data_IF_861465140543
#
_entry.id   IF_861465140543
#
_cell.length_a   1.000
_cell.length_b   1.000
_cell.length_c   1.000
_cell.angle_alpha   90.00
_cell.angle_beta   90.00
_cell.angle_gamma   90.00
#
_symmetry.space_group_name_H-M   'P 1'
#
loop_
_entity.id
_entity.type
_entity.pdbx_description
1 polymer ?
#
# COMPACT_ATOMS: atom_id res chain seq x y z
N UNK A 1 2.84 6.06 -20.76
CA UNK A 1 1.16 6.77 -21.01
C UNK A 1 -0.31 5.84 -21.34
N UNK A 2 -1.11 5.88 -20.06
CA UNK A 2 -2.36 5.46 -19.65
C UNK A 2 -3.52 6.33 -19.79
N UNK A 3 -4.47 5.90 -20.64
CA UNK A 3 -5.62 6.83 -20.83
C UNK A 3 -6.76 5.66 -20.30
N UNK A 4 -7.76 6.23 -19.35
CA UNK A 4 -9.03 5.49 -18.83
C UNK A 4 -10.07 6.46 -19.25
N UNK A 5 -11.17 5.52 -19.61
CA UNK A 5 -12.50 6.22 -19.78
C UNK A 5 -13.51 5.45 -18.44
N UNK A 6 -14.36 6.41 -17.79
CA UNK A 6 -15.52 5.25 -17.50
C UNK A 6 -16.25 6.49 -17.21
N UNK A 7 -17.52 5.74 -17.60
CA UNK A 7 -19.08 6.37 -17.06
C UNK A 7 -19.66 5.89 -15.85
N UNK A 8 -19.94 6.45 -14.82
CA UNK A 8 -20.82 6.26 -14.09
C UNK A 8 -22.01 6.87 -13.91
N UNK A 9 -23.58 5.86 -13.77
CA UNK A 9 -24.36 6.31 -14.17
C UNK A 9 -25.29 6.02 -12.67
N UNK A 10 -25.29 6.88 -11.66
CA UNK A 10 -25.53 6.87 -10.43
C UNK A 10 -27.54 7.20 -10.64
N UNK A 11 -28.21 6.45 -9.67
CA UNK A 11 -29.99 6.57 -9.72
C UNK A 11 -29.76 7.17 -8.11
N UNK A 12 -30.72 8.43 -8.00
CA UNK A 12 -30.61 9.02 -7.22
C UNK A 12 -31.85 9.43 -6.60
N UNK A 13 -33.09 8.68 -6.86
CA UNK A 13 -34.02 8.92 -6.22
C UNK A 13 -35.10 7.55 -6.66
N UNK A 14 -35.54 6.81 -5.94
CA UNK A 14 -37.07 6.18 -6.22
C UNK A 14 -38.01 6.83 -6.85
N UNK A 15 -38.47 7.56 -6.88
CA UNK A 15 -39.66 8.32 -7.19
C UNK A 15 -39.03 9.08 -8.90
N UNK A 16 -37.94 9.52 -9.01
CA UNK A 16 -37.63 9.74 -10.51
C UNK A 16 -36.44 9.33 -10.77
N UNK A 17 -36.40 8.59 -12.05
CA UNK A 17 -35.34 7.91 -12.78
C UNK A 17 -34.35 9.21 -12.79
N UNK A 18 -33.83 9.98 -12.13
CA UNK A 18 -32.58 10.93 -12.36
C UNK A 18 -31.37 10.25 -12.26
N UNK A 19 -31.06 9.84 -13.58
CA UNK A 19 -29.24 9.48 -13.44
C UNK A 19 -28.02 10.95 -13.56
N UNK A 20 -27.26 10.25 -12.47
CA UNK A 20 -26.12 11.64 -12.95
C UNK A 20 -25.55 10.40 -13.22
N UNK A 21 -24.58 11.12 -14.63
CA UNK A 21 -23.13 10.23 -15.17
C UNK A 21 -22.36 11.51 -14.72
N UNK A 22 -21.09 10.52 -13.97
CA UNK A 22 -20.12 11.29 -13.88
C UNK A 22 -18.94 10.24 -14.62
N UNK A 23 -18.28 11.32 -15.57
CA UNK A 23 -17.37 10.77 -16.88
C UNK A 23 -15.87 10.71 -15.92
N UNK A 24 -14.75 9.92 -16.08
CA UNK A 24 -13.80 9.70 -15.51
C UNK A 24 -12.90 9.35 -16.64
N UNK A 25 -12.15 10.35 -17.42
CA UNK A 25 -11.68 10.53 -18.33
C UNK A 25 -10.01 11.31 -18.38
N UNK A 26 -9.06 10.43 -17.63
CA UNK A 26 -7.61 10.35 -17.20
C UNK A 26 -6.59 10.17 -18.31
N UNK A 27 -5.84 10.84 -18.84
CA UNK A 27 -4.60 10.34 -19.04
C UNK A 27 -2.79 10.76 -18.50
N UNK A 28 -2.57 9.69 -17.94
CA UNK A 28 -1.52 9.80 -16.89
C UNK A 28 -0.03 9.22 -17.33
N UNK A 29 1.03 9.71 -17.09
CA UNK A 29 2.12 9.57 -17.26
C UNK A 29 2.88 8.91 -16.11
N UNK A 30 3.39 7.84 -15.90
CA UNK A 30 3.86 6.88 -14.70
C UNK A 30 5.37 6.58 -15.07
N UNK A 31 6.09 7.64 -14.93
CA UNK A 31 7.64 7.84 -15.18
C UNK A 31 8.54 6.62 -13.90
N UNK A 32 9.48 5.50 -14.25
CA UNK A 32 9.81 4.54 -13.16
C UNK A 32 11.80 4.77 -14.01
N UNK A 33 12.37 4.89 -12.93
CA UNK A 33 13.74 4.78 -13.12
C UNK A 33 14.10 3.75 -11.49
N UNK A 34 15.14 2.61 -12.57
CA UNK A 34 15.86 1.71 -11.66
C UNK A 34 17.01 1.52 -12.23
N UNK A 35 17.91 1.86 -11.04
CA UNK A 35 19.68 2.06 -10.94
C UNK A 35 19.95 1.12 -10.23
N UNK A 36 21.05 0.32 -10.76
CA UNK A 36 21.55 -0.82 -9.86
C UNK A 36 23.42 -0.73 -10.08
N UNK A 37 24.13 -0.26 -8.95
CA UNK A 37 25.44 -0.48 -9.04
C UNK A 37 26.03 -1.14 -8.20
N UNK A 38 27.30 -2.09 -8.42
CA UNK A 38 27.64 -3.00 -8.26
C UNK A 38 28.92 -2.52 -7.47
N UNK A 39 29.34 -2.50 -5.95
CA UNK A 39 30.40 -2.22 -5.39
C UNK A 39 31.30 -2.86 -4.96
N UNK A 40 31.27 -4.12 -4.91
CA UNK A 40 31.96 -5.32 -5.35
C UNK A 40 31.24 -6.58 -6.15
N UNK A 41 31.86 -7.76 -6.27
CA UNK A 41 31.28 -9.20 -6.74
C UNK A 41 30.23 -9.61 -6.30
N UNK A 42 29.64 -8.77 -4.70
CA UNK A 42 29.28 -9.39 -3.69
C UNK A 42 28.41 -8.41 -3.03
N UNK A 43 28.55 -6.95 -3.47
CA UNK A 43 27.39 -5.81 -3.15
C UNK A 43 26.92 -5.35 -3.76
N UNK A 44 26.00 -4.42 -3.73
CA UNK A 44 25.70 -3.84 -4.76
C UNK A 44 23.77 -2.92 -4.12
N UNK A 45 24.58 -1.82 -4.93
CA UNK A 45 23.18 -0.95 -4.10
C UNK A 45 22.21 -0.44 -5.07
N UNK A 46 20.79 -0.52 -5.02
CA UNK A 46 19.70 -0.45 -5.43
C UNK A 46 18.83 0.80 -5.61
N UNK A 47 18.96 1.53 -6.76
CA UNK A 47 17.83 3.00 -6.53
C UNK A 47 16.54 2.70 -7.43
N UNK A 48 15.35 3.12 -7.18
CA UNK A 48 13.88 2.53 -7.27
C UNK A 48 13.39 4.32 -7.17
N UNK A 49 12.78 4.82 -8.56
CA UNK A 49 11.90 5.27 -8.26
C UNK A 49 10.90 5.38 -9.59
N UNK A 50 9.45 5.45 -8.61
CA UNK A 50 8.23 5.35 -9.66
C UNK A 50 6.73 6.23 -9.21
N UNK A 51 6.19 6.32 -10.40
CA UNK A 51 5.19 7.10 -10.11
C UNK A 51 4.08 5.77 -10.34
N UNK A 52 2.96 5.97 -9.67
CA UNK A 52 1.88 5.06 -9.58
C UNK A 52 0.56 5.50 -9.43
N UNK A 53 -0.25 4.64 -9.55
CA UNK A 53 -1.33 5.42 -9.31
C UNK A 53 -2.82 4.23 -8.11
N UNK A 54 -3.22 4.64 -7.47
CA UNK A 54 -4.47 3.68 -7.22
C UNK A 54 -5.44 4.57 -7.62
N UNK A 55 -6.52 3.76 -8.34
CA UNK A 55 -7.81 4.09 -8.85
C UNK A 55 -9.01 3.93 -7.94
N UNK A 56 -10.15 4.40 -7.87
CA UNK A 56 -11.46 4.10 -7.48
C UNK A 56 -11.88 3.00 -7.95
N UNK A 57 -12.39 2.27 -6.69
CA UNK A 57 -12.80 0.96 -7.34
C UNK A 57 -14.16 1.13 -7.49
N UNK A 58 -15.15 0.20 -8.09
CA UNK A 58 -17.09 0.80 -8.64
C UNK A 58 -17.42 0.47 -7.53
N UNK A 59 -17.04 0.18 -5.83
CA UNK A 59 -18.26 0.51 -4.72
C UNK A 59 -17.78 1.17 -4.11
N UNK A 60 -16.09 1.83 -4.04
CA UNK A 60 -15.93 3.32 -3.54
C UNK A 60 -17.03 4.56 -4.06
N UNK A 61 -17.15 4.10 -5.58
CA UNK A 61 -17.46 5.65 -6.24
C UNK A 61 -19.13 5.03 -6.59
N UNK A 62 -19.56 4.34 -6.35
CA UNK A 62 -21.21 3.98 -6.45
C UNK A 62 -21.94 4.31 -5.59
N UNK A 63 -23.03 5.10 -5.29
CA UNK A 63 -23.60 5.86 -4.85
C UNK A 63 -25.01 4.62 -3.97
N UNK A 64 -24.68 3.75 -4.63
CA UNK A 64 -25.44 2.62 -3.70
C UNK A 64 -25.06 2.18 -1.91
N UNK A 65 -25.82 2.21 -1.06
CA UNK A 65 -26.04 1.97 0.08
C UNK A 65 -25.92 0.01 0.48
N UNK A 66 -25.05 -0.27 1.14
CA UNK A 66 -25.12 -1.80 1.42
C UNK A 66 -25.01 -2.03 3.06
N UNK A 67 -25.73 -2.69 3.33
CA UNK A 67 -24.82 -2.79 5.07
C UNK A 67 -23.57 -3.75 5.01
N UNK A 68 -23.02 -3.60 5.82
CA UNK A 68 -21.20 -4.28 6.08
C UNK A 68 -21.76 -4.81 7.28
N UNK A 69 -22.23 -6.34 7.37
CA UNK A 69 -22.14 -6.99 9.00
C UNK A 69 -21.42 -7.20 9.67
N UNK A 70 -19.87 -7.16 9.55
CA UNK A 70 -18.64 -7.09 10.27
C UNK A 70 -18.75 -5.73 11.00
N UNK A 71 -18.98 -4.61 10.20
CA UNK A 71 -18.99 -3.15 10.97
C UNK A 71 -20.30 -2.70 11.80
N UNK A 72 -21.24 -3.60 11.67
CA UNK A 72 -23.05 -3.64 12.11
C UNK A 72 -23.65 -1.95 11.95
N UNK A 73 -22.73 -1.83 10.09
CA UNK A 73 -23.29 0.01 9.78
C UNK A 73 -23.09 0.21 8.16
N UNK A 74 -23.99 0.77 7.87
CA UNK A 74 -23.94 1.48 6.39
C UNK A 74 -22.93 1.88 5.82
N UNK A 75 -22.38 1.46 4.23
CA UNK A 75 -21.43 2.16 3.60
C UNK A 75 -22.14 2.25 2.71
N UNK A 76 -21.84 3.73 2.34
CA UNK A 76 -22.17 4.33 1.11
C UNK A 76 -20.96 5.06 0.47
N UNK A 77 -20.42 4.26 -1.00
CA UNK A 77 -19.79 5.06 -1.95
C UNK A 77 -19.74 6.62 -2.33
N UNK A 78 -18.49 7.19 -2.62
CA UNK A 78 -18.84 8.59 -3.16
C UNK A 78 -18.25 8.74 -4.63
N UNK A 79 -19.25 8.68 -5.39
CA UNK A 79 -18.91 9.64 -6.54
C UNK A 79 -17.79 10.85 -7.12
N UNK A 80 -17.56 11.49 -6.19
CA UNK A 80 -16.65 12.39 -6.26
C UNK A 80 -15.15 11.87 -5.74
N UNK A 81 -15.17 11.13 -5.26
CA UNK A 81 -13.64 10.70 -5.38
C UNK A 81 -12.96 10.65 -6.51
N UNK A 82 -11.47 11.00 -6.38
CA UNK A 82 -10.10 11.72 -7.47
C UNK A 82 -9.16 10.46 -6.94
N UNK A 83 -8.76 10.06 -8.27
CA UNK A 83 -7.75 8.58 -8.24
C UNK A 83 -6.26 9.24 -7.58
N UNK A 84 -5.47 8.30 -6.36
CA UNK A 84 -4.68 8.45 -5.46
C UNK A 84 -3.55 8.49 -6.50
N UNK A 85 -2.58 9.17 -6.40
CA UNK A 85 -1.37 9.21 -6.94
C UNK A 85 0.01 9.09 -6.09
N UNK A 86 0.86 7.95 -6.32
CA UNK A 86 1.94 7.51 -5.60
C UNK A 86 3.49 7.88 -6.22
N UNK A 87 4.10 8.65 -5.61
CA UNK A 87 5.54 8.64 -5.64
C UNK A 87 6.53 7.63 -4.53
N UNK A 88 6.55 6.36 -4.95
CA UNK A 88 7.75 5.55 -4.21
C UNK A 88 9.14 5.75 -4.51
N UNK A 89 9.67 5.73 -3.83
CA UNK A 89 11.41 5.80 -3.72
C UNK A 89 12.08 4.29 -2.71
N UNK A 90 12.77 4.19 -3.11
CA UNK A 90 13.58 2.67 -2.72
C UNK A 90 14.95 2.97 -3.22
N UNK A 91 16.00 2.48 -2.04
CA UNK A 91 17.27 2.67 -2.25
C UNK A 91 17.58 1.05 -0.62
N UNK A 92 18.16 0.16 -1.93
CA UNK A 92 18.25 -0.72 -1.00
C UNK A 92 20.19 -0.84 -1.08
N UNK A 93 20.40 -1.69 -0.39
CA UNK A 93 21.78 -2.51 -0.20
C UNK A 93 21.67 -3.58 0.06
N UNK A 94 22.20 -4.76 -0.93
CA UNK A 94 22.47 -6.20 -0.79
C UNK A 94 23.60 -6.63 -0.47
N UNK A 95 23.67 -7.53 0.23
CA UNK A 95 24.99 -8.09 0.53
C UNK A 95 25.03 -9.73 0.53
N UNK A 96 26.12 -10.51 -0.32
CA UNK A 96 26.14 -11.62 -0.40
C UNK A 96 27.50 -12.42 -0.32
N UNK A 97 27.06 -13.09 1.18
CA UNK A 97 29.14 -13.32 1.62
C UNK A 97 29.21 -14.77 0.90
N UNK A 98 28.23 -15.59 0.87
CA UNK A 98 28.58 -16.73 0.37
C UNK A 98 27.37 -17.06 -0.72
N UNK A 99 27.75 -18.73 -1.32
CA UNK A 99 26.69 -19.27 -2.37
C UNK A 99 25.11 -19.37 -0.96
N UNK A 100 23.88 -18.82 -1.72
CA UNK A 100 22.63 -18.96 -0.79
C UNK A 100 22.47 -17.79 0.60
N UNK A 101 23.40 -17.35 0.85
CA UNK A 101 23.43 -16.25 1.31
C UNK A 101 22.80 -15.05 1.03
N UNK A 102 22.05 -14.45 2.17
CA UNK A 102 21.90 -12.94 2.25
C UNK A 102 21.80 -11.90 2.97
N UNK A 103 22.51 -10.65 2.97
CA UNK A 103 21.68 -9.59 3.85
C UNK A 103 21.29 -8.49 2.74
N UNK A 104 20.07 -7.98 3.30
CA UNK A 104 19.88 -6.82 2.64
C UNK A 104 19.40 -5.65 3.80
N UNK A 105 19.81 -4.57 3.21
CA UNK A 105 18.50 -3.38 4.14
C UNK A 105 18.14 -2.43 3.14
N UNK A 106 16.81 -2.33 2.89
CA UNK A 106 15.82 -1.43 1.90
C UNK A 106 15.03 0.18 2.92
N UNK A 107 15.79 1.16 2.23
CA UNK A 107 14.68 2.30 2.99
C UNK A 107 13.89 2.66 2.33
N UNK A 108 12.77 2.93 2.44
CA UNK A 108 11.92 3.32 1.64
C UNK A 108 11.00 4.54 1.91
N UNK A 109 9.83 5.38 0.55
CA UNK A 109 9.39 6.55 1.05
C UNK A 109 8.56 6.60 0.01
N UNK A 110 7.27 6.56 0.41
CA UNK A 110 5.99 6.37 -0.35
C UNK A 110 5.33 8.04 -0.08
N UNK A 111 5.52 8.48 -0.84
CA UNK A 111 4.28 10.30 -1.02
C UNK A 111 2.75 9.45 -2.06
N UNK A 112 1.78 9.80 -1.33
CA UNK A 112 0.68 10.29 -1.32
C UNK A 112 -0.03 11.27 -1.86
N UNK A 113 -0.59 11.66 -2.83
CA UNK A 113 -1.48 12.69 -3.34
C UNK A 113 -3.10 12.17 -3.35
N UNK A 114 -3.94 13.01 -3.06
CA UNK A 114 -5.36 12.26 -2.59
C UNK A 114 -5.46 11.29 -2.65
N UNK A 115 -4.65 10.42 -0.92
CA UNK A 115 -5.01 8.72 -1.02
C UNK A 115 -6.45 8.32 -0.78
N UNK A 116 -7.31 7.47 -1.12
CA UNK A 116 -8.47 7.02 -0.76
C UNK A 116 -8.59 6.44 0.33
N UNK A 117 -9.47 6.85 1.44
CA UNK A 117 -9.62 6.09 2.71
C UNK A 117 -10.77 6.43 3.30
N UNK A 118 -11.33 5.44 4.03
CA UNK A 118 -12.44 4.70 4.80
C UNK A 118 -12.51 6.08 5.90
N UNK A 119 -13.62 6.85 6.05
CA UNK A 119 -13.79 7.82 6.59
C UNK A 119 -15.84 7.48 7.20
N UNK A 120 -15.96 7.80 8.48
CA UNK A 120 -17.68 8.01 9.20
C UNK A 120 -18.04 8.99 9.20
N UNK A 121 -19.68 8.81 8.97
CA UNK A 121 -20.37 10.33 9.25
C UNK A 121 -21.16 9.88 10.28
N UNK A 122 -21.11 10.99 11.12
CA UNK A 122 -22.41 10.78 12.01
C UNK A 122 -23.41 11.18 11.90
N UNK A 123 -24.93 10.37 11.30
CA UNK A 123 -26.26 10.61 11.06
C UNK A 123 -27.39 10.81 12.21
N UNK A 124 -26.66 11.30 13.64
CA UNK A 124 -27.55 11.70 14.46
C UNK A 124 -28.29 10.48 14.82
N UNK A 125 -27.54 9.06 14.96
CA UNK A 125 -27.86 7.90 15.89
C UNK A 125 -27.59 6.69 15.39
N UNK A 126 -26.82 7.00 14.20
CA UNK A 126 -26.54 5.62 13.14
C UNK A 126 -25.16 6.45 12.26
N UNK A 127 -24.01 5.19 12.52
CA UNK A 127 -22.61 5.74 11.74
C UNK A 127 -22.95 5.24 10.00
N UNK A 128 -22.60 6.11 9.20
CA UNK A 128 -22.31 5.80 7.77
C UNK A 128 -21.27 5.81 7.55
N UNK A 129 -20.63 4.77 7.25
CA UNK A 129 -18.85 4.75 6.47
C UNK A 129 -19.00 5.03 5.18
N UNK A 130 -17.91 5.77 4.75
CA UNK A 130 -17.88 6.94 3.58
C UNK A 130 -16.52 6.30 2.83
N UNK A 131 -16.36 7.33 1.34
CA UNK A 131 -14.79 7.80 0.85
C UNK A 131 -14.47 8.15 1.15
N UNK A 132 -13.50 8.86 1.49
CA UNK A 132 -12.49 10.54 0.82
C UNK A 132 -11.29 10.67 0.43
N UNK A 133 -11.05 11.19 -0.61
CA UNK A 133 -9.44 11.89 -0.48
C UNK A 133 -9.16 12.40 0.84
N UNK A 134 -8.52 12.32 0.93
CA UNK A 134 -7.51 12.54 2.01
C UNK A 134 -6.48 13.25 1.61
N UNK A 135 -5.84 14.83 2.20
CA UNK A 135 -5.09 15.85 1.18
C UNK A 135 -4.22 14.98 0.80
N UNK A 136 -3.08 14.80 1.74
CA UNK A 136 -1.83 13.51 1.73
C UNK A 136 -1.76 12.62 2.27
N UNK A 137 -1.11 11.40 1.63
CA UNK A 137 -0.27 10.29 3.09
C UNK A 137 0.97 10.58 2.67
N UNK A 138 2.07 9.91 3.62
CA UNK A 138 3.15 9.95 3.95
C UNK A 138 3.89 8.06 3.97
N UNK A 139 4.12 7.23 3.90
CA UNK A 139 4.73 5.93 4.58
C UNK A 139 6.36 6.17 4.28
N UNK A 140 7.14 6.25 5.67
CA UNK A 140 8.37 5.73 5.09
C UNK A 140 8.75 4.38 5.84
N UNK A 141 9.98 4.13 5.65
CA UNK A 141 10.42 2.92 6.60
C UNK A 141 11.46 2.18 6.29
N UNK A 142 12.10 1.13 6.96
CA UNK A 142 13.50 0.41 6.90
C UNK A 142 12.92 -1.00 6.86
N UNK A 143 13.31 -1.69 5.76
CA UNK A 143 13.49 -3.18 5.70
C UNK A 143 14.44 -3.99 6.10
N UNK A 144 14.82 -4.95 6.47
CA UNK A 144 16.02 -5.93 6.80
C UNK A 144 15.23 -7.20 6.55
N UNK A 145 16.27 -7.74 5.35
CA UNK A 145 16.09 -9.41 5.16
C UNK A 145 17.48 -9.94 5.10
N UNK A 146 17.72 -11.01 6.35
CA UNK A 146 18.79 -11.83 6.71
C UNK A 146 17.97 -13.48 5.65
N UNK A 147 19.52 -14.30 4.77
CA UNK A 147 19.35 -15.53 4.59
C UNK A 147 20.49 -15.65 5.55
N UNK A 148 20.91 -16.59 6.11
CA UNK A 148 21.82 -17.26 6.67
C UNK A 148 21.76 -18.70 7.06
N UNK A 149 23.13 -19.32 6.28
CA UNK A 149 23.88 -21.13 6.83
C UNK A 149 23.87 -20.63 8.26
N UNK A 150 23.28 -22.05 8.91
CA UNK A 150 24.02 -22.05 10.39
C UNK A 150 24.89 -23.14 10.13
N UNK A 151 25.59 -23.21 9.66
CA UNK A 151 26.69 -23.68 9.55
C UNK A 151 27.89 -23.38 10.44
N UNK A 152 28.39 -22.20 10.66
CA UNK A 152 29.07 -21.57 11.22
C UNK A 152 29.04 -21.82 13.07
N UNK A 153 27.69 -22.53 13.72
CA UNK A 153 27.27 -22.88 14.82
C UNK A 153 27.05 -24.50 15.14
N UNK A 154 27.58 -24.85 13.84
CA UNK A 154 27.46 -26.33 14.27
C UNK A 154 25.80 -27.48 13.40
N UNK A 155 25.55 -25.96 13.07
CA UNK A 155 23.96 -26.72 12.64
C UNK A 155 23.63 -26.63 11.20
N UNK A 156 24.77 -27.79 10.76
CA UNK A 156 24.83 -28.27 9.20
C UNK A 156 23.50 -28.98 8.59
N UNK A 157 23.10 -28.11 7.52
CA UNK A 157 22.02 -28.28 6.48
C UNK A 157 20.69 -27.24 7.36
N UNK A 158 21.01 -26.49 7.93
CA UNK A 158 20.02 -25.48 8.70
C UNK A 158 20.28 -24.07 7.92
N UNK A 159 19.21 -23.76 7.32
CA UNK A 159 19.25 -21.87 6.84
C UNK A 159 18.35 -20.88 7.70
N UNK A 160 18.51 -20.17 8.19
CA UNK A 160 17.50 -19.39 8.67
C UNK A 160 17.09 -18.11 8.32
N UNK A 161 15.60 -17.79 7.58
CA UNK A 161 15.47 -16.63 7.24
C UNK A 161 15.09 -15.47 8.17
N UNK A 162 14.77 -14.49 8.19
CA UNK A 162 14.86 -12.93 8.85
C UNK A 162 14.46 -12.81 8.22
N UNK A 163 12.90 -11.36 8.41
CA UNK A 163 12.62 -10.67 7.81
C UNK A 163 12.44 -9.81 8.97
N UNK A 164 12.57 -8.54 8.51
CA UNK A 164 11.72 -7.43 9.28
C UNK A 164 11.52 -6.23 8.85
N UNK A 165 10.63 -5.23 9.18
CA UNK A 165 10.53 -4.30 8.96
C UNK A 165 9.68 -3.10 9.79
N UNK A 166 10.13 -2.16 9.52
CA UNK A 166 9.95 -1.06 10.38
C UNK A 166 9.17 0.33 10.09
N UNK A 167 7.64 0.97 10.07
CA UNK A 167 7.27 1.35 9.07
C UNK A 167 6.20 2.48 9.50
N UNK A 168 6.54 3.90 9.22
CA UNK A 168 6.05 5.02 10.07
C UNK A 168 5.03 5.26 8.55
N UNK A 169 3.70 5.66 9.32
CA UNK A 169 2.40 6.08 8.32
C UNK A 169 1.89 7.41 8.82
N UNK A 170 1.60 8.15 7.72
CA UNK A 170 0.58 9.22 8.16
C UNK A 170 -0.44 9.43 7.07
N UNK A 171 -1.51 9.61 7.32
CA UNK A 171 -2.46 10.19 6.31
C UNK A 171 -3.10 11.77 7.02
N UNK A 172 -3.01 12.58 6.29
CA UNK A 172 -3.39 14.29 6.79
C UNK A 172 -4.65 14.80 5.88
N UNK A 173 -5.94 14.89 6.87
CA UNK A 173 -7.18 15.29 6.22
C UNK A 173 -6.91 16.71 6.13
N UNK A 174 -7.96 17.31 5.46
CA UNK A 174 -7.96 19.02 5.68
C UNK A 174 -8.93 19.36 6.41
N UNK A 175 -8.83 19.64 7.68
CA UNK A 175 -8.86 19.86 8.70
C UNK A 175 -10.50 20.93 8.84
N UNK A 176 -10.41 21.53 7.44
CA UNK A 176 -11.59 23.05 7.28
C UNK A 176 -12.66 22.00 6.75
N UNK A 177 -12.44 20.54 6.19
CA UNK A 177 -13.85 20.00 5.47
C UNK A 177 -14.21 18.44 5.94
N UNK A 178 -12.74 18.05 7.07
CA UNK A 178 -12.89 16.77 7.20
C UNK A 178 -13.42 16.40 8.91
N UNK A 179 -14.31 15.90 9.69
CA UNK A 179 -14.06 15.34 10.85
C UNK A 179 -12.99 14.56 11.43
N UNK A 180 -12.32 14.06 10.26
CA UNK A 180 -11.04 12.94 10.85
C UNK A 180 -10.26 13.69 10.93
N UNK A 181 -9.05 13.39 11.64
CA UNK A 181 -7.92 13.50 12.37
C UNK A 181 -6.48 12.96 11.74
N UNK A 182 -5.39 13.31 11.51
CA UNK A 182 -3.83 13.07 11.06
C UNK A 182 -4.17 11.45 12.01
N UNK A 183 -3.95 10.41 11.30
CA UNK A 183 -3.69 9.09 11.90
C UNK A 183 -2.63 8.09 10.51
N UNK A 184 -2.15 7.05 11.47
CA UNK A 184 -1.85 6.36 10.32
C UNK A 184 -2.81 5.82 9.31
N UNK A 185 -2.13 5.55 8.21
CA UNK A 185 -2.82 4.61 7.36
C UNK A 185 -3.38 3.02 7.98
N UNK A 186 -4.74 3.26 7.37
CA UNK A 186 -5.06 1.90 7.82
C UNK A 186 -4.76 0.76 7.61
N UNK A 187 -4.72 -0.03 8.11
CA UNK A 187 -4.18 -1.55 7.30
C UNK A 187 -2.51 -1.63 7.71
N UNK A 188 -2.16 -0.43 8.01
CA UNK A 188 -0.40 -0.10 7.99
C UNK A 188 -0.44 -0.73 9.54
N UNK A 189 0.31 -2.14 9.43
CA UNK A 189 1.22 -2.44 11.17
C UNK A 189 2.72 -1.27 11.01
N UNK A 190 2.91 -0.86 12.22
CA UNK A 190 3.92 -0.70 12.52
C UNK A 190 5.01 -0.82 12.22
N UNK A 191 5.21 -2.55 12.81
CA UNK A 191 6.32 -3.17 12.33
C UNK A 191 5.85 -4.85 11.63
N UNK A 192 6.71 -5.47 11.43
CA UNK A 192 6.27 -7.04 10.87
C UNK A 192 7.51 -7.60 10.61
N UNK A 193 7.41 -8.47 11.43
CA UNK A 193 8.96 -9.51 11.75
C UNK A 193 8.06 -11.13 11.35
N UNK A 194 8.90 -11.32 10.48
CA UNK A 194 8.98 -13.07 9.78
C UNK A 194 10.15 -13.75 10.01
N UNK A 195 10.22 -15.06 10.70
CA UNK A 195 11.56 -16.22 11.03
C UNK A 195 11.21 -17.58 10.29
N UNK A 196 12.20 -17.70 9.83
CA UNK A 196 11.93 -19.18 9.01
C UNK A 196 13.28 -19.89 9.34
N UNK A 197 12.81 -21.32 10.02
CA UNK A 197 14.09 -22.16 9.94
C UNK A 197 13.87 -23.10 9.11
N UNK A 198 14.84 -23.41 8.13
CA UNK A 198 14.80 -24.93 6.97
C UNK A 198 15.82 -25.42 6.93
N UNK A 199 15.64 -26.88 6.77
CA UNK A 199 16.34 -27.92 7.10
C UNK A 199 16.04 -28.75 5.96
N UNK A 200 17.07 -28.77 5.31
CA UNK A 200 17.71 -29.18 3.60
C UNK A 200 18.45 -30.48 3.75
N UNK A 201 18.34 -31.59 3.61
CA UNK A 201 18.79 -32.66 2.74
C UNK A 201 18.93 -32.96 1.82
N UNK A 202 20.07 -34.13 0.89
CA UNK A 202 19.80 -34.82 -0.47
C UNK A 202 18.30 -35.89 -0.39
N UNK A 203 17.48 -35.79 0.78
CA UNK A 203 16.72 -36.89 0.84
C UNK A 203 15.43 -36.37 1.47
N UNK A 204 15.44 -34.84 2.14
CA UNK A 204 14.10 -34.25 2.24
C UNK A 204 14.24 -32.91 2.44
N UNK A 205 13.56 -31.68 2.39
CA UNK A 205 13.65 -30.37 2.34
C UNK A 205 12.08 -30.10 3.48
N UNK A 206 12.44 -29.58 4.01
CA UNK A 206 11.24 -28.45 5.08
C UNK A 206 11.33 -27.42 5.73
#
# INVERSE_FOLDING_TARGET
LENRNMTLTNYISSNAWISKDTDFDNTDFFPSVNVSYNLTDKQLIRFAYGKSVNRQEFREVSSSVYEDFELFSDVKGNPDLKPAYIHNLDLRYEWYPASGESVSVALFYKHFRHPIEWTFRDGGGSYTYTFENADKARNYGVEVDIRKDLEFIGLRNFMLNLNGSWIKSKVSFDSENSLEHDRPMQGQSPYLVNAGLFYQTEKAGV
#
